data_IF_721101390723
#
_entry.id   IF_721101390723
#
_cell.length_a   1.000
_cell.length_b   1.000
_cell.length_c   1.000
_cell.angle_alpha   90.00
_cell.angle_beta   90.00
_cell.angle_gamma   90.00
#
_symmetry.space_group_name_H-M   'P 1'
#
loop_
_entity.id
_entity.type
_entity.pdbx_description
1 polymer ?
#
# COMPACT_ATOMS: atom_id res chain seq x y z
N UNK A 1 20.14 -5.71 50.44
CA UNK A 1 20.78 -5.68 49.33
C UNK A 1 21.41 -4.25 49.10
N UNK A 2 22.40 -4.10 48.36
CA UNK A 2 23.62 -3.01 48.15
C UNK A 2 22.94 -2.17 47.38
N UNK A 3 23.52 -1.24 46.84
CA UNK A 3 23.00 -0.56 45.85
C UNK A 3 23.45 -1.05 44.73
N UNK A 4 25.17 -1.73 44.15
CA UNK A 4 25.62 -2.77 43.35
C UNK A 4 24.79 -3.84 42.79
N UNK A 5 24.00 -4.53 44.05
CA UNK A 5 23.45 -5.68 43.88
C UNK A 5 22.15 -5.10 42.67
N UNK A 6 21.78 -4.20 43.29
CA UNK A 6 20.05 -3.69 42.95
C UNK A 6 20.24 -3.29 40.75
N UNK A 7 21.22 -2.27 40.81
CA UNK A 7 22.09 -2.10 39.37
C UNK A 7 22.67 -3.55 38.62
N UNK A 8 23.32 -4.52 39.01
CA UNK A 8 22.93 -5.71 38.47
C UNK A 8 22.44 -6.30 38.54
N UNK A 9 21.19 -6.67 38.81
CA UNK A 9 19.87 -7.21 38.75
C UNK A 9 18.84 -6.46 37.60
N UNK A 10 19.28 -4.82 37.54
CA UNK A 10 18.64 -4.43 36.32
C UNK A 10 19.10 -4.27 35.38
N UNK A 11 20.28 -4.90 34.93
CA UNK A 11 21.33 -5.51 33.67
C UNK A 11 20.58 -6.34 33.16
N UNK A 12 20.51 -7.19 34.14
CA UNK A 12 19.70 -8.49 33.57
C UNK A 12 18.25 -8.71 33.20
N UNK A 13 17.63 -8.13 33.93
CA UNK A 13 16.43 -7.83 33.68
C UNK A 13 15.93 -7.47 32.18
N UNK A 14 17.19 -6.18 31.81
CA UNK A 14 17.02 -5.68 30.29
C UNK A 14 17.91 -6.68 29.12
N UNK A 15 18.74 -7.35 29.41
CA UNK A 15 19.20 -8.77 28.83
C UNK A 15 17.99 -9.94 28.71
N UNK A 16 17.57 -10.16 29.83
CA UNK A 16 16.13 -11.07 29.15
C UNK A 16 15.33 -10.73 28.65
N UNK A 17 15.07 -9.40 28.56
CA UNK A 17 14.25 -8.67 27.42
C UNK A 17 14.85 -8.84 26.27
N UNK A 18 15.62 -7.85 26.09
CA UNK A 18 16.92 -8.42 24.50
C UNK A 18 16.82 -9.56 24.22
N UNK A 19 17.01 -10.60 24.89
CA UNK A 19 16.75 -12.50 24.74
C UNK A 19 15.94 -12.69 23.66
N UNK A 20 14.77 -12.42 24.46
CA UNK A 20 13.42 -12.13 23.93
C UNK A 20 12.93 -11.82 22.76
N UNK A 21 13.50 -10.45 22.92
CA UNK A 21 13.04 -9.70 21.75
C UNK A 21 14.28 -10.43 20.22
N UNK A 22 15.24 -11.07 20.20
CA UNK A 22 15.93 -11.38 19.75
C UNK A 22 16.17 -12.96 19.43
N UNK A 23 15.01 -13.26 20.42
CA UNK A 23 14.61 -15.08 19.82
C UNK A 23 16.24 -15.81 20.39
N UNK A 24 17.31 -14.90 21.42
CA UNK A 24 18.19 -15.77 21.20
C UNK A 24 18.64 -16.51 22.29
N UNK A 25 19.07 -17.82 22.05
CA UNK A 25 19.22 -18.52 22.99
C UNK A 25 20.16 -18.82 23.69
N UNK A 26 21.07 -17.56 23.59
CA UNK A 26 22.50 -17.29 24.82
C UNK A 26 21.84 -16.92 25.99
N UNK A 27 22.69 -17.57 27.00
CA UNK A 27 23.05 -17.27 28.52
C UNK A 27 23.42 -16.07 28.66
N UNK A 28 25.21 -16.11 27.81
CA UNK A 28 26.16 -15.20 28.36
C UNK A 28 25.61 -13.50 27.64
N UNK A 29 25.73 -12.82 28.81
CA UNK A 29 25.51 -11.43 28.27
C UNK A 29 26.31 -10.64 26.93
N UNK A 30 27.83 -11.25 26.54
CA UNK A 30 28.49 -11.06 25.21
C UNK A 30 27.83 -12.12 23.99
N UNK A 31 27.55 -13.29 24.58
CA UNK A 31 26.41 -13.52 23.63
C UNK A 31 25.19 -13.33 22.80
N UNK A 32 24.60 -12.57 23.78
CA UNK A 32 23.12 -11.90 23.90
C UNK A 32 23.65 -10.66 22.83
N UNK A 33 24.61 -9.99 22.97
CA UNK A 33 24.71 -8.82 22.50
C UNK A 33 24.97 -8.80 20.96
N UNK A 34 26.29 -9.82 20.93
CA UNK A 34 26.67 -10.53 19.63
C UNK A 34 24.76 -10.95 18.47
N UNK A 35 24.48 -11.69 19.32
CA UNK A 35 23.24 -12.16 18.61
C UNK A 35 22.11 -10.97 18.20
N UNK A 36 21.76 -9.40 18.90
CA UNK A 36 21.21 -8.93 19.11
C UNK A 36 21.94 -7.77 17.54
N UNK A 37 23.20 -8.14 17.72
CA UNK A 37 24.17 -6.73 16.61
C UNK A 37 23.20 -7.82 15.16
N UNK A 38 23.60 -9.23 15.50
CA UNK A 38 23.27 -10.06 14.03
C UNK A 38 21.76 -10.05 13.81
N UNK A 39 20.84 -9.86 14.51
CA UNK A 39 19.76 -9.77 14.25
C UNK A 39 18.82 -8.48 13.76
N UNK A 40 20.20 -7.32 14.12
CA UNK A 40 19.71 -5.94 13.34
C UNK A 40 20.28 -5.72 11.82
N UNK A 41 21.30 -6.49 11.85
CA UNK A 41 22.08 -6.46 10.70
C UNK A 41 21.09 -7.20 9.43
N UNK A 42 20.44 -8.88 10.50
CA UNK A 42 19.78 -9.24 9.34
C UNK A 42 18.49 -8.42 9.10
N UNK A 43 17.34 -7.88 9.58
CA UNK A 43 16.74 -6.92 9.75
C UNK A 43 16.81 -5.70 9.02
N UNK A 44 18.01 -5.31 8.58
CA UNK A 44 18.59 -4.45 8.41
C UNK A 44 18.49 -4.65 6.45
N UNK A 45 19.12 -5.74 6.30
CA UNK A 45 19.18 -6.50 4.80
C UNK A 45 18.36 -6.65 4.52
N UNK A 46 16.58 -7.47 5.17
CA UNK A 46 15.60 -7.57 5.16
C UNK A 46 14.75 -6.40 4.83
N UNK A 47 15.01 -5.54 5.68
CA UNK A 47 14.53 -4.19 5.03
C UNK A 47 15.18 -3.71 3.50
N UNK A 48 16.15 -3.95 3.11
CA UNK A 48 16.71 -3.27 2.04
C UNK A 48 16.35 -4.46 1.03
N UNK A 49 16.28 -5.69 0.83
CA UNK A 49 15.67 -6.14 -0.11
C UNK A 49 13.94 -5.97 0.20
N UNK A 50 13.32 -6.15 1.12
CA UNK A 50 11.84 -5.40 0.77
C UNK A 50 11.82 -4.28 -0.15
N UNK A 51 12.97 -3.10 0.66
CA UNK A 51 12.59 -1.80 -0.44
C UNK A 51 13.11 -1.79 -1.73
N UNK A 52 13.92 -3.04 -2.04
CA UNK A 52 14.27 -3.36 -3.56
C UNK A 52 12.95 -4.14 -3.98
N UNK A 53 12.41 -4.56 -3.00
CA UNK A 53 11.09 -5.64 -3.91
C UNK A 53 10.09 -4.31 -4.35
N UNK A 54 10.00 -3.20 -3.39
CA UNK A 54 9.19 -2.15 -3.74
C UNK A 54 9.48 -1.51 -4.30
N UNK A 55 11.07 -0.97 -4.19
CA UNK A 55 11.36 -0.29 -5.42
C UNK A 55 12.31 -0.44 -6.83
N UNK A 56 11.91 -1.68 -6.86
CA UNK A 56 12.32 -2.12 -8.28
C UNK A 56 11.02 -2.32 -9.48
N UNK A 57 9.66 -1.61 -8.36
CA UNK A 57 9.09 -0.60 -8.99
C UNK A 57 9.51 0.62 -9.26
N UNK A 58 10.34 0.97 -9.83
CA UNK A 58 11.10 2.04 -10.37
C UNK A 58 10.45 3.33 -10.32
N UNK A 59 10.73 4.26 -9.62
CA UNK A 59 10.90 5.45 -9.05
C UNK A 59 12.06 5.87 -10.10
N UNK A 60 11.44 5.45 -11.53
CA UNK A 60 12.33 6.36 -12.44
C UNK A 60 10.99 7.49 -12.85
N UNK A 61 12.41 8.40 -12.62
CA UNK A 61 11.99 9.97 -12.73
C UNK A 61 12.22 10.31 -14.62
N UNK A 62 11.30 9.74 -14.86
CA UNK A 62 11.43 10.19 -16.56
C UNK A 62 9.87 9.76 -17.28
N UNK A 63 8.88 10.84 -17.20
CA UNK A 63 8.16 10.72 -18.41
C UNK A 63 7.70 10.00 -19.30
N UNK A 64 7.41 8.62 -18.77
CA UNK A 64 6.69 7.68 -19.47
C UNK A 64 5.29 7.68 -19.05
N UNK A 65 4.42 7.82 -18.97
CA UNK A 65 2.86 7.08 -18.41
C UNK A 65 2.96 5.61 -18.48
N UNK A 66 3.42 5.24 -16.94
CA UNK A 66 2.69 3.46 -16.75
C UNK A 66 1.82 3.62 -17.28
N UNK A 67 2.00 2.13 -18.43
CA UNK A 67 1.11 1.65 -19.27
C UNK A 67 -0.71 1.40 -18.17
N UNK A 68 -0.96 2.46 -18.47
CA UNK A 68 -2.54 2.49 -17.78
C UNK A 68 -3.31 2.65 -18.85
N UNK A 69 -4.21 1.55 -18.52
CA UNK A 69 -5.73 1.16 -19.33
C UNK A 69 -6.55 1.88 -18.41
N UNK A 70 -7.77 2.90 -18.71
CA UNK A 70 -9.02 2.92 -18.42
C UNK A 70 -9.76 2.74 -19.54
N UNK A 71 -10.93 1.94 -19.50
CA UNK A 71 -11.97 1.95 -20.59
C UNK A 71 -13.19 1.98 -19.44
N UNK A 72 -14.13 2.96 -20.31
CA UNK A 72 -15.41 3.11 -19.60
C UNK A 72 -16.22 2.78 -20.73
N UNK A 73 -17.46 1.98 -20.36
CA UNK A 73 -18.31 1.84 -21.31
C UNK A 73 -19.76 2.35 -21.09
N UNK A 74 -20.59 3.02 -21.31
CA UNK A 74 -21.58 3.58 -21.30
C UNK A 74 -22.92 2.02 -21.18
N UNK A 75 -23.19 1.98 -20.83
CA UNK A 75 -24.35 0.91 -20.38
C UNK A 75 -26.08 1.79 -20.15
N UNK A 76 -27.05 0.56 -20.42
CA UNK A 76 -28.28 1.35 -20.71
C UNK A 76 -28.55 2.00 -18.73
N UNK A 77 -28.21 1.02 -18.10
CA UNK A 77 -28.09 1.90 -16.58
C UNK A 77 -27.02 2.43 -15.60
N UNK A 78 -26.15 2.76 -16.56
CA UNK A 78 -24.97 3.15 -15.61
C UNK A 78 -23.24 3.09 -16.73
N UNK A 79 -22.50 2.70 -15.97
CA UNK A 79 -21.02 2.36 -16.61
C UNK A 79 -20.59 1.29 -16.51
N UNK A 80 -19.76 0.89 -17.35
CA UNK A 80 -18.72 -0.69 -16.76
C UNK A 80 -17.50 0.46 -16.94
N UNK A 81 -16.84 0.48 -15.88
CA UNK A 81 -15.48 1.09 -15.76
C UNK A 81 -14.58 -0.14 -15.54
N UNK A 82 -13.33 -0.36 -16.25
CA UNK A 82 -12.68 -1.14 -16.33
C UNK A 82 -11.00 -0.05 -16.31
N UNK A 83 -9.72 -0.45 -15.20
CA UNK A 83 -8.92 0.18 -14.54
C UNK A 83 -7.49 -0.95 -14.66
N UNK A 84 -6.61 -0.93 -15.48
CA UNK A 84 -5.23 -1.67 -15.04
C UNK A 84 -4.15 -0.75 -15.43
N UNK A 85 -3.61 -1.02 -14.18
CA UNK A 85 -2.06 -0.64 -14.12
C UNK A 85 -1.20 -1.68 -13.76
N UNK A 86 0.16 -1.71 -14.08
CA UNK A 86 1.03 -2.66 -14.53
C UNK A 86 1.66 -2.97 -12.83
N UNK A 87 1.21 -2.42 -12.08
CA UNK A 87 1.87 -2.28 -10.68
C UNK A 87 1.04 -2.50 -9.64
N UNK A 88 1.18 -3.11 -8.68
CA UNK A 88 0.32 -2.33 -7.07
C UNK A 88 0.39 -1.57 -6.61
N UNK A 89 -0.71 -0.32 -6.47
CA UNK A 89 -0.91 0.51 -5.85
C UNK A 89 -1.64 0.72 -4.68
N UNK A 90 -0.93 0.71 -3.77
CA UNK A 90 -1.75 1.38 -2.40
C UNK A 90 -2.13 2.25 -2.25
N UNK A 91 -3.76 1.93 -1.67
CA UNK A 91 -4.16 3.23 -1.48
C UNK A 91 -5.20 4.16 -3.07
N UNK A 92 -4.89 3.22 -4.24
CA UNK A 92 -5.39 3.41 -5.37
C UNK A 92 -7.20 3.51 -5.22
N UNK A 93 -7.14 2.27 -4.91
CA UNK A 93 -8.82 2.01 -4.88
C UNK A 93 -9.51 3.33 -4.39
N UNK A 94 -8.51 3.43 -3.14
CA UNK A 94 -9.72 4.74 -2.52
C UNK A 94 -10.06 5.50 -3.18
N UNK A 95 -9.03 6.09 -3.94
CA UNK A 95 -9.23 7.37 -4.67
C UNK A 95 -10.07 7.64 -5.89
N UNK A 96 -10.36 6.09 -6.44
CA UNK A 96 -10.89 5.79 -7.37
C UNK A 96 -12.74 6.27 -6.82
N UNK A 97 -12.85 4.89 -5.55
CA UNK A 97 -13.76 5.35 -5.25
C UNK A 97 -14.64 6.37 -4.63
N UNK A 98 -13.61 7.67 -4.02
CA UNK A 98 -14.07 8.67 -3.62
C UNK A 98 -14.33 9.54 -4.97
N UNK A 99 -13.74 9.26 -6.21
CA UNK A 99 -14.14 10.15 -7.48
C UNK A 99 -15.58 9.49 -7.78
N UNK A 100 -15.43 7.80 -7.91
CA UNK A 100 -17.11 7.77 -7.76
C UNK A 100 -18.27 8.22 -7.01
N UNK A 101 -17.99 7.93 -5.74
CA UNK A 101 -18.65 9.47 -5.21
C UNK A 101 -19.60 10.88 -5.37
N UNK A 102 -18.07 11.50 -5.69
CA UNK A 102 -18.28 12.78 -6.42
C UNK A 102 -19.11 12.87 -7.55
N UNK A 103 -18.75 12.00 -8.33
CA UNK A 103 -19.46 12.00 -9.61
C UNK A 103 -21.24 11.36 -9.39
N UNK A 104 -21.03 10.87 -8.21
CA UNK A 104 -22.61 10.52 -7.36
C UNK A 104 -23.14 8.82 -8.61
N UNK A 105 -21.70 8.27 -8.82
CA UNK A 105 -21.75 7.05 -9.54
C UNK A 105 -22.09 5.89 -7.96
N UNK A 106 -22.91 5.32 -8.01
CA UNK A 106 -23.60 3.70 -7.26
C UNK A 106 -22.88 2.63 -7.89
N UNK A 107 -21.58 2.22 -6.90
CA UNK A 107 -20.97 1.12 -7.30
C UNK A 107 -22.04 -0.07 -7.08
N UNK A 108 -22.34 -0.81 -8.61
CA UNK A 108 -23.78 -1.81 -7.98
C UNK A 108 -22.80 -2.99 -8.06
N UNK A 109 -21.58 -3.46 -8.65
CA UNK A 109 -20.80 -4.34 -9.05
C UNK A 109 -19.26 -4.12 -9.03
N UNK A 110 -18.37 -5.06 -8.37
CA UNK A 110 -16.94 -4.80 -8.25
C UNK A 110 -15.66 -5.50 -7.81
N UNK A 111 -15.10 -5.83 -9.07
CA UNK A 111 -14.04 -6.83 -8.82
C UNK A 111 -12.84 -6.16 -8.76
N UNK A 112 -11.73 -6.27 -8.28
CA UNK A 112 -10.43 -5.56 -7.57
C UNK A 112 -9.34 -7.20 -7.42
N UNK A 113 -8.26 -6.41 -8.30
CA UNK A 113 -7.23 -6.92 -7.34
C UNK A 113 -5.63 -6.10 -7.55
N UNK A 114 -5.33 -6.19 -6.56
CA UNK A 114 -4.29 -5.59 -5.79
C UNK A 114 -3.01 -6.27 -5.13
N UNK A 115 -2.13 -7.44 -6.03
CA UNK A 115 -0.96 -8.53 -5.75
C UNK A 115 -0.06 -7.97 -6.45
N UNK A 116 0.19 -8.12 -7.66
CA UNK A 116 0.95 -7.84 -8.23
C UNK A 116 0.88 -6.62 -9.60
N UNK A 117 -0.54 -5.94 -9.69
CA UNK A 117 -0.71 -5.21 -10.47
C UNK A 117 -1.98 -4.67 -10.37
N UNK A 118 -2.38 -3.68 -10.36
CA UNK A 118 -3.65 -3.10 -9.94
C UNK A 118 -5.34 -3.30 -10.79
N UNK A 119 -5.87 -3.93 -10.60
CA UNK A 119 -7.10 -4.37 -11.36
C UNK A 119 -8.42 -4.19 -10.97
N UNK A 120 -9.17 -2.95 -11.56
CA UNK A 120 -10.54 -3.14 -11.28
C UNK A 120 -11.44 -3.23 -12.36
N UNK A 121 -12.52 -3.76 -12.18
CA UNK A 121 -13.70 -3.73 -12.97
C UNK A 121 -15.05 -3.25 -11.81
N UNK A 122 -15.85 -2.73 -12.63
CA UNK A 122 -16.94 -1.63 -11.60
C UNK A 122 -17.92 -1.35 -12.62
N UNK A 123 -19.04 -1.72 -11.84
CA UNK A 123 -20.56 -1.31 -12.68
C UNK A 123 -20.93 -0.39 -11.99
N UNK A 124 -21.09 1.19 -12.22
CA UNK A 124 -20.96 2.18 -11.82
C UNK A 124 -22.82 2.47 -12.05
N UNK A 125 -23.81 2.29 -11.36
CA UNK A 125 -24.94 2.67 -11.26
C UNK A 125 -25.47 4.69 -11.50
N UNK A 126 -26.16 4.72 -12.47
CA UNK A 126 -26.08 6.68 -12.19
C UNK A 126 -27.62 6.81 -11.39
N UNK A 127 -27.26 7.87 -10.37
CA UNK A 127 -27.96 8.45 -9.84
C UNK A 127 -28.86 8.99 -10.53
N UNK A 128 -30.85 9.10 -10.99
CA UNK A 128 -31.29 9.63 -11.45
C UNK A 128 -31.62 10.70 -11.03
N UNK A 129 -30.60 11.40 -9.60
CA UNK A 129 -30.95 12.75 -8.94
C UNK A 129 -30.17 14.11 -9.56
N UNK A 130 -29.20 13.93 -10.63
CA UNK A 130 -28.40 14.85 -11.00
C UNK A 130 -29.01 15.35 -12.66
N UNK A 131 -29.46 16.10 -13.03
CA UNK A 131 -29.87 16.31 -14.10
C UNK A 131 -28.87 17.19 -15.01
N UNK A 132 -28.05 16.96 -14.64
CA UNK A 132 -26.63 16.97 -15.67
C UNK A 132 -26.27 15.69 -16.25
N UNK A 133 -26.44 14.94 -17.51
CA UNK A 133 -26.23 13.68 -17.69
C UNK A 133 -24.60 13.66 -17.77
N UNK A 134 -24.26 12.45 -17.07
CA UNK A 134 -22.67 12.12 -16.70
C UNK A 134 -22.67 11.56 -17.88
N UNK A 135 -21.62 11.50 -18.59
CA UNK A 135 -21.41 10.38 -19.90
C UNK A 135 -19.74 10.18 -19.45
N UNK A 136 -19.71 8.33 -20.25
CA UNK A 136 -18.84 8.22 -20.29
C UNK A 136 -17.39 8.18 -20.08
N UNK A 137 -17.47 9.46 -21.06
CA UNK A 137 -15.99 10.15 -20.91
C UNK A 137 -15.62 11.22 -19.70
N UNK A 138 -16.65 11.59 -18.98
CA UNK A 138 -16.73 12.30 -18.24
C UNK A 138 -16.04 11.44 -16.88
N UNK A 139 -16.97 10.42 -16.97
CA UNK A 139 -15.71 9.11 -15.82
C UNK A 139 -14.79 9.20 -15.91
N UNK A 140 -14.43 8.51 -17.40
CA UNK A 140 -13.23 8.09 -18.06
C UNK A 140 -12.07 9.43 -17.57
N UNK A 141 -12.20 10.89 -17.39
CA UNK A 141 -11.95 11.71 -17.29
C UNK A 141 -10.88 11.80 -15.73
N UNK A 142 -12.62 11.49 -15.10
CA UNK A 142 -12.47 11.44 -13.30
C UNK A 142 -11.38 10.47 -13.10
N UNK A 143 -11.59 9.34 -13.51
CA UNK A 143 -10.89 8.06 -13.06
C UNK A 143 -9.41 8.39 -13.79
N UNK A 144 -9.03 8.83 -14.54
CA UNK A 144 -7.72 9.49 -15.06
C UNK A 144 -7.08 10.19 -14.10
N UNK A 145 -7.39 11.34 -13.77
CA UNK A 145 -7.45 12.18 -12.60
C UNK A 145 -7.08 12.20 -11.43
N UNK A 146 -8.00 11.15 -11.26
CA UNK A 146 -8.39 10.54 -9.63
C UNK A 146 -6.26 9.53 -9.27
N UNK A 147 -6.28 8.51 -10.89
CA UNK A 147 -4.73 8.05 -10.71
C UNK A 147 -3.85 9.17 -11.00
N UNK A 148 -3.99 10.15 -11.43
CA UNK A 148 -2.75 10.88 -11.51
C UNK A 148 -2.56 11.78 -10.21
N UNK A 149 -3.52 12.41 -9.54
CA UNK A 149 -3.69 13.05 -8.48
C UNK A 149 -3.04 11.95 -7.13
N UNK A 150 -3.14 10.68 -7.31
CA UNK A 150 -3.03 9.46 -6.51
C UNK A 150 -1.11 9.66 -6.37
N UNK A 151 -0.89 9.49 -7.76
CA UNK A 151 0.63 9.14 -8.25
C UNK A 151 1.38 10.82 -7.82
N UNK A 152 1.00 11.94 -7.64
CA UNK A 152 1.92 13.24 -6.74
C UNK A 152 1.98 13.09 -5.74
N UNK A 153 0.62 12.29 -4.68
CA UNK A 153 0.68 12.28 -3.12
C UNK A 153 1.73 11.50 -2.36
N UNK A 154 2.27 10.45 -3.67
CA UNK A 154 3.22 9.31 -2.92
C UNK A 154 4.50 9.95 -2.92
#
# INVERSE_FOLDING_TARGET
>A
MSSRDRKKASVYRKLQRLRSVVNSTAVNKTSIIVDASRYIEELKEKMEVLNQETGTSGISNSQNPLPMQVAVEALEKGFLINVFLEKNCPGLLVSILETFEELGLDVLDARVSCQENFQLEAIGGENQSNAEGIDAQMVKQAVMQAISKWSENI
#
